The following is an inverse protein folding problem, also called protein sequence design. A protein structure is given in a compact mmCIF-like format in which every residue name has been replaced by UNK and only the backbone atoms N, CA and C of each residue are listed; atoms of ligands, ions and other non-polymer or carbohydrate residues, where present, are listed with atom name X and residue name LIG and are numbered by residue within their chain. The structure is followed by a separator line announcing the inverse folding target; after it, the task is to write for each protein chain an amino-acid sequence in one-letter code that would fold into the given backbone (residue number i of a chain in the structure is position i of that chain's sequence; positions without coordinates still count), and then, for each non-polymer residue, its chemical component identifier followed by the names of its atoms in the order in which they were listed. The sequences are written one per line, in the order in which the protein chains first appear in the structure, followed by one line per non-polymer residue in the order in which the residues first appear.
data_IF_377541813817
#
_entry.id   IF_377541813817
#
_cell.length_a   1.000
_cell.length_b   1.000
_cell.length_c   1.000
_cell.angle_alpha   90.00
_cell.angle_beta   90.00
_cell.angle_gamma   90.00
#
_symmetry.space_group_name_H-M   'P 1'
#
loop_
_entity.id
_entity.type
_entity.pdbx_description
1 polymer ?
#
# COMPACT_ATOMS: atom_id res chain seq x y z
N UNK A 1 3.62 20.72 -5.21
CA UNK A 1 2.48 20.14 -4.88
C UNK A 1 2.39 19.32 -3.59
N UNK A 2 1.55 19.65 -2.48
CA UNK A 2 1.60 18.81 -1.32
C UNK A 2 0.80 17.14 -1.67
N UNK A 3 1.80 16.40 -2.08
CA UNK A 3 1.66 15.02 -2.05
C UNK A 3 1.12 13.91 -0.78
N UNK A 4 0.08 14.08 -1.07
CA UNK A 4 -0.05 13.74 0.46
C UNK A 4 -0.67 12.09 0.65
N UNK A 5 0.40 11.56 1.10
CA UNK A 5 0.42 10.12 1.28
C UNK A 5 -0.37 9.63 2.60
N UNK A 6 -1.64 8.74 2.30
CA UNK A 6 -2.71 8.83 3.41
C UNK A 6 -2.15 7.73 3.94
N UNK A 7 -1.25 7.12 4.87
CA UNK A 7 -1.26 5.80 5.42
C UNK A 7 -2.75 5.50 6.22
N UNK A 8 -2.94 4.65 5.64
CA UNK A 8 -4.45 4.38 6.25
C UNK A 8 -4.43 3.18 7.69
N UNK A 9 -2.80 3.43 7.97
CA UNK A 9 -3.05 2.81 9.57
C UNK A 9 -4.51 2.60 10.53
N UNK A 10 -5.57 3.70 10.21
CA UNK A 10 -6.53 2.93 10.86
C UNK A 10 -7.73 3.11 10.19
N UNK A 11 -8.11 2.63 9.14
CA UNK A 11 -9.26 2.84 8.06
C UNK A 11 -9.41 0.93 8.11
N UNK A 12 -10.44 0.16 8.76
CA UNK A 12 -10.36 -1.04 8.36
C UNK A 12 -10.67 -1.42 7.31
N UNK A 13 -10.43 -2.29 6.25
CA UNK A 13 -10.50 -2.79 5.09
C UNK A 13 -12.07 -2.86 4.38
N UNK A 14 -13.14 -2.98 4.98
CA UNK A 14 -14.34 -3.05 5.40
C UNK A 14 -14.91 -1.66 4.78
N UNK A 15 -14.55 -0.66 5.72
CA UNK A 15 -14.91 0.72 5.76
C UNK A 15 -14.33 1.43 4.85
N UNK A 16 -13.09 1.07 4.10
CA UNK A 16 -12.20 0.93 2.77
C UNK A 16 -12.82 1.36 1.45
N UNK A 17 -13.52 0.05 1.50
CA UNK A 17 -14.36 -0.82 0.77
C UNK A 17 -15.49 0.15 0.02
N UNK A 18 -16.33 0.69 1.43
CA UNK A 18 -17.40 1.36 1.53
C UNK A 18 -17.16 2.82 1.24
N UNK A 19 -16.09 3.73 1.10
CA UNK A 19 -16.02 4.22 1.29
C UNK A 19 -14.92 5.11 -0.58
N UNK A 20 -14.36 3.82 -0.90
CA UNK A 20 -13.66 3.73 -2.38
C UNK A 20 -14.26 4.62 -3.31
N UNK A 21 -15.52 5.06 -3.56
CA UNK A 21 -16.69 4.81 -5.13
C UNK A 21 -16.54 6.78 -4.59
N UNK A 22 -16.43 7.29 -3.27
CA UNK A 22 -16.17 8.51 -2.74
C UNK A 22 -14.73 8.91 -2.86
N UNK A 23 -13.58 8.35 -3.16
CA UNK A 23 -12.22 8.89 -2.93
C UNK A 23 -11.87 9.90 -4.49
N UNK A 24 -11.52 10.79 -4.19
CA UNK A 24 -11.18 11.44 -5.32
C UNK A 24 -9.61 11.64 -5.76
N UNK A 25 -8.65 11.15 -5.16
CA UNK A 25 -7.25 11.32 -4.79
C UNK A 25 -6.47 9.73 -6.03
N UNK A 26 -5.85 10.27 -6.54
CA UNK A 26 -4.64 9.28 -6.68
C UNK A 26 -4.59 8.09 -5.54
N UNK A 27 -4.37 7.09 -6.10
CA UNK A 27 -4.68 5.88 -5.29
C UNK A 27 -3.75 4.79 -5.54
N UNK A 28 -2.33 4.86 -4.72
CA UNK A 28 -1.58 3.42 -4.53
C UNK A 28 -1.90 2.12 -3.89
N UNK A 29 -2.41 1.07 -4.26
CA UNK A 29 -2.50 0.00 -2.92
C UNK A 29 -1.46 -0.84 -3.44
N UNK A 30 -0.64 -1.02 -2.10
CA UNK A 30 0.37 -1.87 -2.07
C UNK A 30 0.16 -3.07 -0.73
N UNK A 31 0.28 -4.27 -1.90
CA UNK A 31 -0.59 -5.61 -0.72
C UNK A 31 0.31 -6.47 -0.89
N UNK A 32 0.66 -7.51 -0.19
CA UNK A 32 1.35 -9.12 0.23
C UNK A 32 0.69 -9.92 -0.64
N UNK A 33 0.97 -10.49 -1.02
CA UNK A 33 0.03 -12.33 -1.39
C UNK A 33 -0.19 -13.20 -0.09
N UNK A 34 1.18 -13.03 0.96
CA UNK A 34 1.27 -13.80 1.81
C UNK A 34 0.65 -12.94 3.12
N UNK A 35 -0.19 -11.86 3.16
CA UNK A 35 -0.48 -11.41 4.10
C UNK A 35 -1.98 -12.50 5.04
N UNK A 36 -1.53 -12.83 6.04
CA UNK A 36 -2.47 -13.70 6.65
C UNK A 36 -3.45 -12.82 7.57
N UNK A 37 -3.30 -11.65 7.72
CA UNK A 37 -4.06 -10.58 8.32
C UNK A 37 -5.12 -9.62 7.50
N UNK A 38 -4.81 -9.91 6.26
CA UNK A 38 -6.07 -8.95 5.66
C UNK A 38 -5.30 -9.46 4.35
N UNK A 39 -6.82 -10.43 3.79
CA UNK A 39 -6.74 -10.91 2.35
C UNK A 39 -6.66 -10.20 1.11
N UNK A 40 -5.57 -10.22 0.69
CA UNK A 40 -5.49 -9.89 -1.41
C UNK A 40 -6.78 -9.21 -1.83
N UNK A 41 -7.19 -10.37 -1.29
CA UNK A 41 -8.92 -10.24 -2.38
C UNK A 41 -9.29 -8.91 -2.08
N UNK A 42 -8.78 -8.52 -0.53
CA UNK A 42 -10.04 -7.53 -0.67
C UNK A 42 -9.34 -6.03 -1.15
N UNK A 43 -8.14 -6.19 -1.38
CA UNK A 43 -7.02 -5.15 -2.09
C UNK A 43 -7.67 -5.15 -3.88
N UNK A 44 -7.44 -6.28 -4.10
CA UNK A 44 -8.08 -6.37 -5.78
C UNK A 44 -9.43 -5.82 -5.77
N UNK A 45 -10.65 -5.88 -4.48
CA UNK A 45 -11.78 -5.10 -4.50
C UNK A 45 -11.85 -3.89 -4.79
N UNK A 46 -11.15 -3.26 -3.62
CA UNK A 46 -10.84 -2.20 -3.49
C UNK A 46 -10.18 -1.35 -4.55
N UNK A 47 -9.36 -2.28 -5.73
CA UNK A 47 -9.16 -0.96 -7.02
C UNK A 47 -10.05 -1.32 -7.76
N UNK A 48 -11.23 -2.40 -7.63
CA UNK A 48 -12.54 -1.95 -8.53
C UNK A 48 -13.57 -0.96 -8.27
N UNK A 49 -13.71 -1.16 -7.10
CA UNK A 49 -14.15 0.37 -6.35
C UNK A 49 -13.75 1.97 -6.74
N UNK A 50 -12.83 1.85 -6.75
CA UNK A 50 -12.07 2.87 -6.73
C UNK A 50 -12.37 3.50 -8.31
N UNK A 51 -12.50 4.48 -8.46
CA UNK A 51 -13.44 5.64 -9.94
C UNK A 51 -11.91 6.24 -10.53
N UNK A 52 -10.93 6.85 -9.24
CA UNK A 52 -10.17 7.49 -9.90
C UNK A 52 -8.79 6.66 -10.62
N UNK A 53 -8.02 7.32 -10.87
CA UNK A 53 -6.90 6.99 -11.78
C UNK A 53 -5.98 6.50 -10.53
N UNK A 54 -5.47 5.24 -10.69
CA UNK A 54 -5.14 4.09 -9.73
C UNK A 54 -4.08 2.80 -9.77
N UNK A 55 -2.99 2.60 -9.14
CA UNK A 55 -2.17 1.48 -9.25
C UNK A 55 -2.24 0.23 -8.32
N UNK A 56 -1.94 -0.50 -8.43
CA UNK A 56 -1.48 -1.80 -7.37
C UNK A 56 -0.83 -2.47 -7.52
N UNK A 57 0.35 -2.47 -6.27
CA UNK A 57 1.41 -3.26 -6.51
C UNK A 57 1.19 -4.50 -5.48
N UNK A 58 0.95 -5.89 -5.96
CA UNK A 58 1.42 -6.93 -5.59
C UNK A 58 2.38 -8.00 -5.34
N UNK A 59 2.80 -8.48 -4.05
CA UNK A 59 4.18 -8.82 -3.59
C UNK A 59 3.95 -10.48 -3.55
N UNK A 60 4.39 -11.64 -3.96
CA UNK A 60 4.06 -12.26 -3.90
C UNK A 60 4.66 -13.67 -2.66
N UNK A 61 5.44 -12.79 -1.97
CA UNK A 61 6.16 -13.30 -0.72
C UNK A 61 6.11 -12.31 0.47
N UNK A 62 5.27 -11.14 0.34
CA UNK A 62 4.90 -10.57 1.41
C UNK A 62 3.82 -10.75 2.38
N UNK A 63 4.91 -10.89 3.65
CA UNK A 63 3.68 -10.60 4.97
C UNK A 63 2.97 -9.55 5.26
N UNK A 64 1.67 -9.70 5.83
CA UNK A 64 1.63 -8.74 6.93
C UNK A 64 2.55 -7.73 7.73
N UNK A 65 2.67 -6.55 7.56
CA UNK A 65 3.11 -5.23 8.20
C UNK A 65 4.51 -5.06 6.84
N UNK A 66 3.96 -5.53 5.84
CA UNK A 66 5.21 -5.11 4.40
C UNK A 66 6.09 -4.34 4.47
N UNK A 67 5.43 -3.07 5.23
CA UNK A 67 6.83 -1.83 5.36
C UNK A 67 6.36 -1.24 6.86
N UNK A 68 5.98 -1.91 7.85
CA UNK A 68 5.33 -1.62 9.42
C UNK A 68 6.42 -1.37 10.33
N UNK A 69 8.03 -2.04 9.91
CA UNK A 69 9.17 -1.74 10.49
C UNK A 69 10.12 -0.28 10.71
N UNK A 70 9.17 0.61 10.13
CA UNK A 70 9.74 1.66 10.08
C UNK A 70 10.13 2.60 11.36
N UNK A 71 10.88 2.07 11.93
CA UNK A 71 11.36 3.65 12.68
C UNK A 71 13.01 3.86 12.27
N UNK A 72 12.69 5.05 11.82
CA UNK A 72 13.85 5.87 10.59
C UNK A 72 15.62 5.70 11.39
N UNK A 73 15.59 5.66 12.85
CA UNK A 73 16.86 6.04 13.36
C UNK A 73 17.64 4.53 13.21
N UNK A 74 17.36 3.54 13.01
CA UNK A 74 18.22 2.74 13.26
C UNK A 74 18.00 1.16 12.42
N UNK A 75 17.44 1.23 11.39
CA UNK A 75 17.12 -0.25 10.55
C UNK A 75 17.55 0.09 8.98
N UNK A 76 18.51 1.07 8.85
CA UNK A 76 18.28 0.42 7.20
C UNK A 76 19.51 -0.98 7.02
N UNK A 77 19.95 -1.55 8.38
CA UNK A 77 21.03 -2.45 7.99
C UNK A 77 20.21 -3.85 8.14
N UNK A 78 19.16 -3.96 8.15
CA UNK A 78 18.56 -5.41 8.40
C UNK A 78 17.21 -5.52 7.73
N UNK A 79 17.06 -4.64 6.36
CA UNK A 79 15.80 -4.61 5.95
C UNK A 79 16.26 -5.77 4.40
N UNK A 80 14.79 -6.67 4.97
CA UNK A 80 14.90 -7.70 3.55
C UNK A 80 14.93 -7.06 2.10
N UNK A 81 15.21 -7.40 1.68
CA UNK A 81 15.59 -6.71 -0.05
C UNK A 81 14.20 -6.89 -0.57
N UNK A 82 12.85 -7.56 -0.35
CA UNK A 82 11.69 -7.09 -0.59
C UNK A 82 11.16 -5.70 -0.13
N UNK A 83 11.66 -5.73 1.15
CA UNK A 83 11.45 -4.28 1.88
C UNK A 83 11.99 -3.08 1.00
N UNK A 84 12.93 -3.41 0.69
CA UNK A 84 13.80 -2.41 -0.70
C UNK A 84 12.93 -2.01 -1.54
N UNK A 85 12.65 -3.39 -2.49
CA UNK A 85 12.01 -2.93 -3.38
C UNK A 85 10.58 -2.29 -3.21
N UNK A 86 9.91 -2.57 -2.39
CA UNK A 86 8.18 -2.28 -1.93
C UNK A 86 9.36 -0.50 -1.95
N UNK A 87 9.48 -0.26 -0.72
CA UNK A 87 9.73 1.47 -0.95
C UNK A 87 10.43 1.99 -2.52
N UNK A 88 11.37 1.52 -3.19
CA UNK A 88 11.67 1.46 -4.40
C UNK A 88 10.57 2.17 -5.24
N UNK A 89 9.52 0.75 -5.64
CA UNK A 89 7.96 0.93 -6.25
C UNK A 89 7.30 1.96 -5.73
N UNK A 90 7.00 2.06 -4.15
CA UNK A 90 6.27 3.51 -3.89
C UNK A 90 6.97 4.60 -4.15
N UNK A 91 8.48 4.74 -4.53
CA UNK A 91 8.97 6.27 -4.76
C UNK A 91 8.99 6.71 -5.88
N UNK A 92 9.30 5.37 -7.33
CA UNK A 92 8.91 5.18 -8.44
C UNK A 92 7.30 5.89 -8.86
N UNK A 93 6.40 5.05 -8.04
CA UNK A 93 5.16 6.08 -8.40
C UNK A 93 4.93 7.13 -7.89
N UNK A 94 5.27 7.84 -6.92
CA UNK A 94 5.28 9.34 -6.28
C UNK A 94 6.06 10.23 -6.93
N UNK A 95 7.08 9.54 -7.87
CA UNK A 95 7.77 10.54 -7.94
C UNK A 95 7.43 10.70 -9.92
N UNK A 96 6.97 9.60 -10.36
CA UNK A 96 6.45 9.29 -11.61
C UNK A 96 4.76 9.94 -12.34
N UNK A 97 4.40 10.03 -11.05
CA UNK A 97 2.95 10.00 -11.23
C UNK A 97 1.71 11.20 -11.24
#
# INVERSE_FOLDING_TARGET
MKRNALGLRKISGKSLLKIAPKVKVLTLIVQGRRDVVVDYKGAKELYKRLKTRKAILMYEYANHGLYSTFNISEELAGMDECCWKVLEDIAKWILEG
#
